data_IF_369328809276
#
_entry.id   IF_369328809276
#
_cell.length_a   1.000
_cell.length_b   1.000
_cell.length_c   1.000
_cell.angle_alpha   90.00
_cell.angle_beta   90.00
_cell.angle_gamma   90.00
#
_symmetry.space_group_name_H-M   'P 1'
#
loop_
_entity.id
_entity.type
_entity.pdbx_description
1 polymer ?
#
# COMPACT_ATOMS: atom_id res chain seq x y z
N UNK A 1 20.76 0.83 -2.12
CA UNK A 1 20.56 0.15 -3.40
C UNK A 1 19.46 0.76 -3.93
N UNK A 2 19.21 1.75 -4.66
CA UNK A 2 17.72 1.91 -5.18
C UNK A 2 17.41 0.66 -6.53
N UNK A 3 16.39 0.22 -6.20
CA UNK A 3 15.67 -0.64 -7.17
C UNK A 3 14.90 0.04 -8.12
N UNK A 4 15.05 0.27 -9.59
CA UNK A 4 15.14 0.48 -11.10
C UNK A 4 13.56 -0.42 -11.34
N UNK A 5 12.54 0.14 -10.98
CA UNK A 5 11.35 -1.19 -11.83
C UNK A 5 10.13 -0.04 -12.67
N UNK A 6 10.83 -0.05 -13.79
CA UNK A 6 10.36 0.27 -15.01
C UNK A 6 10.03 -1.21 -16.00
N UNK A 7 8.97 -1.73 -16.40
CA UNK A 7 8.61 -2.65 -17.86
C UNK A 7 8.92 -1.32 -19.03
N UNK A 8 9.85 -1.80 -20.01
CA UNK A 8 9.77 -1.03 -21.03
C UNK A 8 8.44 -1.56 -21.97
N UNK A 9 7.09 -0.92 -21.32
CA UNK A 9 6.18 -1.26 -22.32
C UNK A 9 5.93 0.12 -22.67
N UNK A 10 5.29 0.49 -24.05
CA UNK A 10 4.73 1.70 -24.16
C UNK A 10 3.79 2.08 -24.06
N UNK A 11 3.58 3.13 -23.09
CA UNK A 11 2.30 3.55 -22.24
C UNK A 11 1.90 3.95 -23.21
N UNK A 12 0.25 3.27 -23.99
CA UNK A 12 -0.24 3.66 -24.78
C UNK A 12 -0.95 5.55 -24.26
N UNK A 13 -0.84 6.14 -25.25
CA UNK A 13 -1.22 7.30 -24.72
C UNK A 13 -2.36 8.07 -24.15
N UNK A 14 -3.30 8.90 -23.50
CA UNK A 14 -4.03 9.48 -22.91
C UNK A 14 -4.36 8.99 -21.15
N UNK A 15 -3.15 8.59 -21.00
CA UNK A 15 -3.24 8.38 -19.29
C UNK A 15 -2.03 9.27 -18.44
N UNK A 16 -2.30 10.05 -17.63
CA UNK A 16 -1.16 10.85 -16.42
C UNK A 16 -0.29 9.49 -15.97
N UNK A 17 0.54 9.43 -16.02
CA UNK A 17 1.79 9.34 -15.07
C UNK A 17 2.01 9.35 -13.89
N UNK A 18 2.01 8.97 -12.25
CA UNK A 18 2.71 9.61 -11.07
C UNK A 18 3.85 8.72 -10.87
N UNK A 19 5.00 9.10 -11.32
CA UNK A 19 6.05 8.67 -10.59
C UNK A 19 6.13 8.46 -9.04
N UNK A 20 6.35 6.92 -8.47
CA UNK A 20 5.99 7.09 -7.00
C UNK A 20 7.62 6.56 -6.30
N UNK A 21 7.89 7.16 -5.72
CA UNK A 21 9.47 6.61 -4.95
C UNK A 21 9.17 6.36 -3.94
N UNK A 22 9.51 4.85 -3.84
CA UNK A 22 9.44 4.25 -2.46
C UNK A 22 10.67 4.39 -1.60
N UNK A 23 10.47 4.69 -0.12
CA UNK A 23 11.61 5.27 0.63
C UNK A 23 11.63 4.31 2.11
N UNK A 24 12.27 3.33 2.44
CA UNK A 24 11.92 2.39 3.24
C UNK A 24 12.36 3.47 4.94
N UNK A 25 11.26 3.08 5.95
CA UNK A 25 11.90 4.02 6.87
C UNK A 25 13.44 4.12 8.01
N UNK A 26 13.49 3.09 7.64
CA UNK A 26 14.96 2.42 7.73
C UNK A 26 16.26 3.32 6.96
N UNK A 27 15.93 3.71 6.15
CA UNK A 27 16.49 4.88 5.31
C UNK A 27 16.61 6.07 5.97
N UNK A 28 15.56 6.41 6.54
CA UNK A 28 15.30 8.01 6.62
C UNK A 28 15.89 7.87 8.08
N UNK A 29 15.92 6.72 9.21
CA UNK A 29 16.51 6.66 10.12
C UNK A 29 17.92 6.74 10.31
N UNK A 30 18.65 6.20 9.16
CA UNK A 30 19.71 6.31 8.87
C UNK A 30 20.81 6.98 8.21
N UNK A 31 20.04 8.23 7.62
CA UNK A 31 20.10 9.27 6.80
C UNK A 31 20.40 10.51 7.64
N UNK A 32 21.79 11.38 7.68
CA UNK A 32 22.12 12.07 8.43
C UNK A 32 22.02 13.29 8.18
N UNK A 33 21.41 14.23 8.90
CA UNK A 33 20.49 15.76 8.45
C UNK A 33 21.13 16.61 7.63
N UNK A 34 22.58 16.32 7.47
CA UNK A 34 23.41 17.03 6.38
C UNK A 34 23.04 16.38 5.08
N UNK A 35 22.74 14.71 4.64
CA UNK A 35 22.98 13.90 3.83
C UNK A 35 21.47 14.19 3.34
N UNK A 36 20.22 14.50 4.34
CA UNK A 36 18.53 14.54 3.59
C UNK A 36 19.12 15.37 2.34
N UNK A 37 20.08 16.53 2.11
CA UNK A 37 19.80 17.34 0.75
C UNK A 37 20.00 16.50 -0.50
N UNK A 38 21.35 15.50 -0.09
CA UNK A 38 22.07 14.72 -1.04
C UNK A 38 20.96 13.65 -1.68
N UNK A 39 20.23 13.28 -0.33
CA UNK A 39 19.30 11.89 -0.76
C UNK A 39 18.22 12.36 -2.00
N UNK A 40 17.67 13.93 -1.69
CA UNK A 40 16.71 14.88 -2.08
C UNK A 40 16.98 14.68 -3.98
N UNK A 41 18.55 15.34 -4.24
CA UNK A 41 19.10 15.36 -5.26
C UNK A 41 19.29 14.08 -6.46
N UNK A 42 19.17 13.15 -5.23
CA UNK A 42 19.75 11.56 -5.54
C UNK A 42 18.39 11.07 -6.45
N UNK A 43 17.09 11.25 -5.74
CA UNK A 43 15.75 11.28 -5.90
C UNK A 43 15.28 11.60 -7.19
N UNK A 44 16.03 12.63 -7.27
CA UNK A 44 15.38 14.07 -8.28
C UNK A 44 16.45 13.22 -9.71
N UNK A 45 17.22 13.19 -9.58
CA UNK A 45 18.40 12.38 -10.81
C UNK A 45 17.69 11.23 -11.32
N UNK A 46 17.23 10.17 -10.29
CA UNK A 46 16.44 9.08 -10.53
C UNK A 46 15.54 8.93 -11.32
N UNK A 47 14.52 10.03 -10.89
CA UNK A 47 13.09 10.18 -12.02
C UNK A 47 13.40 10.90 -13.31
N UNK A 48 14.54 11.91 -13.36
CA UNK A 48 14.82 12.29 -14.61
C UNK A 48 15.24 11.06 -15.22
N UNK A 49 16.40 10.23 -15.21
CA UNK A 49 16.46 9.29 -15.53
C UNK A 49 15.61 8.03 -16.33
N UNK A 50 14.98 7.85 -15.35
CA UNK A 50 13.52 7.00 -15.71
C UNK A 50 12.96 7.62 -16.68
N UNK A 51 12.11 9.17 -16.19
CA UNK A 51 11.90 9.94 -17.61
C UNK A 51 11.98 9.77 -18.79
N UNK A 52 13.33 9.79 -19.00
CA UNK A 52 14.56 10.19 -20.29
C UNK A 52 13.94 8.89 -20.99
N UNK A 53 14.65 7.64 -19.98
CA UNK A 53 14.47 6.25 -20.42
C UNK A 53 12.91 5.55 -20.90
N UNK A 54 12.00 5.89 -20.10
CA UNK A 54 10.31 5.66 -20.28
C UNK A 54 9.77 6.69 -21.80
N UNK A 55 10.46 7.37 -22.22
CA UNK A 55 9.77 8.65 -23.46
C UNK A 55 8.73 9.01 -22.55
N UNK A 56 8.19 9.63 -20.98
CA UNK A 56 7.48 10.05 -20.53
C UNK A 56 7.43 11.75 -20.48
N UNK A 57 6.71 12.56 -21.42
CA UNK A 57 6.99 14.09 -22.03
C UNK A 57 6.72 14.72 -20.37
N UNK A 58 6.15 14.76 -19.57
CA UNK A 58 5.26 15.53 -18.22
C UNK A 58 5.08 14.30 -17.42
N UNK A 59 5.82 15.46 -16.08
CA UNK A 59 5.71 14.79 -14.85
C UNK A 59 5.08 15.63 -13.72
N UNK A 60 3.23 15.55 -14.25
CA UNK A 60 2.65 16.71 -13.17
C UNK A 60 2.95 16.84 -11.59
N UNK A 61 2.91 14.64 -11.22
CA UNK A 61 2.94 15.11 -9.53
C UNK A 61 3.76 13.71 -9.51
N UNK A 62 4.83 13.79 -8.35
CA UNK A 62 5.84 12.93 -7.34
C UNK A 62 5.14 12.59 -6.41
N UNK A 63 4.92 11.02 -5.90
CA UNK A 63 4.38 10.66 -4.85
C UNK A 63 5.71 9.63 -4.46
N UNK A 64 5.92 10.59 -2.86
CA UNK A 64 6.55 9.55 -2.22
C UNK A 64 5.73 8.76 -1.16
N UNK A 65 6.39 7.33 -1.40
CA UNK A 65 5.99 6.23 -0.83
C UNK A 65 6.68 6.14 0.46
N UNK A 66 6.40 6.48 2.21
CA UNK A 66 7.40 5.92 2.89
C UNK A 66 6.42 5.87 4.40
N UNK A 67 6.62 5.07 5.15
CA UNK A 67 6.15 4.91 6.42
C UNK A 67 6.38 5.33 7.53
N UNK A 68 6.76 6.56 7.45
CA UNK A 68 7.31 7.34 8.71
C UNK A 68 6.69 7.44 10.05
N UNK A 69 7.23 7.55 11.17
CA UNK A 69 7.13 7.39 12.49
C UNK A 69 7.31 8.62 13.12
N UNK A 70 6.98 8.52 14.11
CA UNK A 70 7.15 9.87 15.40
C UNK A 70 8.34 10.21 15.38
N UNK A 71 9.40 9.29 15.45
CA UNK A 71 10.85 9.25 15.39
C UNK A 71 11.59 9.38 13.87
N UNK A 72 10.85 9.46 12.71
CA UNK A 72 11.51 10.10 11.95
C UNK A 72 10.97 11.08 11.11
N UNK A 73 9.30 11.42 11.74
CA UNK A 73 8.91 12.65 10.61
C UNK A 73 9.81 14.14 10.48
N UNK A 74 10.62 14.12 11.25
CA UNK A 74 11.19 15.48 11.18
C UNK A 74 12.12 15.29 9.95
N UNK A 75 12.76 14.75 10.11
CA UNK A 75 13.81 14.42 9.00
C UNK A 75 13.22 13.66 7.67
N UNK A 76 12.19 12.94 7.34
CA UNK A 76 11.06 13.16 6.34
C UNK A 76 10.42 13.44 5.79
N UNK A 77 9.64 15.14 6.63
CA UNK A 77 9.47 16.03 6.70
C UNK A 77 10.35 16.91 5.69
N UNK A 78 11.53 17.29 6.07
CA UNK A 78 13.13 17.97 5.40
C UNK A 78 12.93 17.43 4.51
N UNK A 79 13.60 15.89 3.92
CA UNK A 79 13.55 15.45 2.93
C UNK A 79 12.33 15.51 1.83
N UNK A 80 10.91 15.79 2.16
CA UNK A 80 10.12 16.34 1.36
C UNK A 80 10.01 18.04 1.03
N UNK A 81 10.69 18.63 1.94
CA UNK A 81 10.96 19.72 1.70
C UNK A 81 12.23 19.73 0.26
N UNK A 82 12.90 19.15 0.67
CA UNK A 82 14.35 19.51 -0.34
C UNK A 82 13.61 18.93 -1.97
N UNK A 83 12.92 17.76 -1.78
CA UNK A 83 12.81 17.35 -2.98
C UNK A 83 11.43 17.94 -3.69
N UNK A 84 10.95 18.80 -3.08
CA UNK A 84 10.07 20.24 -3.71
C UNK A 84 10.84 21.14 -4.62
N UNK A 85 11.82 21.56 -3.94
CA UNK A 85 12.67 22.19 -4.27
C UNK A 85 13.62 21.99 -5.49
N UNK A 86 13.44 20.65 -5.83
CA UNK A 86 14.74 20.12 -6.90
C UNK A 86 13.22 19.99 -8.21
N UNK A 87 12.04 19.69 -7.84
CA UNK A 87 11.03 19.32 -8.63
C UNK A 87 10.12 20.67 -8.60
N UNK A 88 10.41 21.56 -9.14
CA UNK A 88 9.35 22.80 -9.55
C UNK A 88 9.03 22.43 -10.74
N UNK A 89 7.56 22.55 -10.63
CA UNK A 89 6.84 22.43 -11.67
C UNK A 89 6.09 21.17 -11.07
N UNK A 90 6.18 20.42 -10.41
CA UNK A 90 5.48 18.98 -10.40
C UNK A 90 5.07 19.33 -9.23
N UNK A 91 3.67 18.52 -8.86
CA UNK A 91 3.11 18.21 -7.59
C UNK A 91 3.84 17.51 -6.97
N UNK A 92 4.00 17.82 -5.22
CA UNK A 92 4.18 16.79 -4.47
C UNK A 92 3.41 15.95 -3.94
N UNK A 93 3.25 14.54 -3.83
CA UNK A 93 2.25 13.34 -3.00
C UNK A 93 3.05 12.97 -2.18
N UNK A 94 2.12 12.07 -0.97
CA UNK A 94 2.70 11.14 -0.42
C UNK A 94 1.90 10.18 -0.30
N UNK A 95 2.26 8.79 0.43
CA UNK A 95 1.25 7.87 0.85
C UNK A 95 1.06 8.24 2.49
N UNK A 96 0.13 7.84 3.04
CA UNK A 96 -0.27 8.46 4.37
C UNK A 96 -0.86 7.13 4.90
N UNK A 97 -0.67 6.61 5.91
CA UNK A 97 -1.25 5.31 7.34
C UNK A 97 -1.90 6.20 7.60
N UNK A 98 -3.29 4.89 8.29
CA UNK A 98 -4.26 4.87 9.09
C UNK A 98 -3.97 5.31 10.36
N UNK A 99 -3.13 4.96 10.85
CA UNK A 99 -2.30 5.31 11.99
C UNK A 99 -1.67 6.94 12.11
N UNK A 100 -1.41 7.15 11.23
CA UNK A 100 -0.51 8.80 10.99
C UNK A 100 -1.82 9.80 11.21
N UNK A 101 -3.17 9.46 10.39
CA UNK A 101 -3.69 10.11 10.55
C UNK A 101 -4.62 10.09 12.41
N UNK A 102 -5.01 9.37 12.61
CA UNK A 102 -5.14 8.77 14.40
C UNK A 102 -4.66 9.21 15.04
N UNK A 103 -3.24 9.49 14.76
CA UNK A 103 -1.87 10.11 15.68
C UNK A 103 -1.34 11.17 15.28
N UNK A 104 -2.12 12.07 14.62
CA UNK A 104 -1.53 13.54 13.66
C UNK A 104 -0.68 14.32 14.73
N UNK A 105 -0.93 14.66 16.01
CA UNK A 105 -0.12 15.41 17.33
C UNK A 105 1.03 14.70 17.49
N UNK A 106 1.68 13.45 16.98
CA UNK A 106 2.95 12.56 17.07
C UNK A 106 3.55 12.71 15.56
N UNK A 107 2.63 12.56 14.52
CA UNK A 107 3.21 11.99 12.99
C UNK A 107 3.01 13.20 12.73
N UNK A 108 2.44 14.34 12.80
CA UNK A 108 2.13 15.24 11.67
C UNK A 108 1.66 15.10 10.71
N UNK A 109 1.76 16.43 10.29
CA UNK A 109 1.36 16.74 8.22
C UNK A 109 2.26 16.71 7.63
N UNK A 110 2.79 15.84 6.35
CA UNK A 110 3.62 16.00 5.55
C UNK A 110 3.62 17.64 4.45
N UNK A 111 4.50 18.06 4.73
CA UNK A 111 4.52 19.49 3.52
C UNK A 111 4.43 19.24 2.17
N UNK A 112 3.59 17.95 1.96
CA UNK A 112 3.01 18.09 0.41
C UNK A 112 2.05 19.19 0.02
N UNK A 113 1.49 18.42 -1.39
CA UNK A 113 0.35 18.94 -1.65
C UNK A 113 -0.72 18.18 -1.99
N UNK A 114 -1.08 16.55 -1.26
CA UNK A 114 -1.47 15.86 -1.09
C UNK A 114 -1.34 14.45 -0.47
N UNK A 115 -2.14 13.86 0.33
CA UNK A 115 -1.93 12.77 0.31
C UNK A 115 -2.74 11.70 0.05
N UNK A 116 -2.20 10.64 -0.05
CA UNK A 116 -3.18 8.91 -0.58
C UNK A 116 -3.28 8.01 0.37
N UNK A 117 -4.45 8.30 1.42
CA UNK A 117 -4.59 7.67 2.44
C UNK A 117 -4.42 6.21 1.84
N UNK A 118 -3.68 4.81 2.13
CA UNK A 118 -3.79 3.51 2.22
C UNK A 118 -5.04 2.79 3.04
N UNK A 119 -5.96 2.52 2.55
CA UNK A 119 -6.20 1.74 3.33
C UNK A 119 -6.88 0.30 3.29
N UNK A 120 -5.49 -0.30 3.82
CA UNK A 120 -4.99 -1.74 3.61
C UNK A 120 -4.00 -1.99 4.40
N UNK A 121 -4.04 -3.62 5.22
CA UNK A 121 -2.41 -3.74 5.72
C UNK A 121 -2.97 -3.25 6.99
N UNK A 122 -4.20 -3.22 8.04
CA UNK A 122 -4.56 -2.68 8.83
C UNK A 122 -4.68 -3.90 10.55
N UNK A 123 -4.94 -4.77 9.86
CA UNK A 123 -4.62 -6.18 10.92
C UNK A 123 -3.27 -6.35 11.23
N UNK A 124 -3.77 -7.05 12.32
CA UNK A 124 -1.87 -7.67 12.49
C UNK A 124 -1.98 -9.16 12.42
N UNK A 125 -1.00 -9.18 11.29
CA UNK A 125 -0.35 -10.33 10.78
C UNK A 125 0.58 -11.06 12.08
N UNK A 126 0.94 -10.52 12.84
CA UNK A 126 1.42 -11.84 13.51
C UNK A 126 0.31 -12.69 14.65
N UNK A 127 -0.39 -11.96 14.91
CA UNK A 127 -1.18 -12.62 15.47
C UNK A 127 -2.36 -14.04 14.44
N UNK A 128 -2.64 -15.27 15.29
CA UNK A 128 -2.96 -16.43 13.85
C UNK A 128 -4.52 -15.90 14.31
N UNK A 129 -5.02 -15.66 15.59
CA UNK A 129 -6.35 -15.04 15.58
C UNK A 129 -7.33 -14.29 14.74
N UNK A 130 -6.36 -13.47 14.04
CA UNK A 130 -6.56 -12.37 13.25
C UNK A 130 -7.82 -13.17 11.93
N UNK A 131 -8.92 -12.47 11.57
CA UNK A 131 -9.27 -12.81 10.59
C UNK A 131 -8.92 -12.59 9.21
N UNK A 132 -8.84 -11.06 8.63
CA UNK A 132 -8.13 -11.12 7.29
C UNK A 132 -7.12 -9.72 8.09
N UNK A 133 -5.98 -9.40 7.50
CA UNK A 133 -5.03 -8.36 7.80
C UNK A 133 -5.25 -7.46 6.99
N UNK A 134 -5.25 -7.71 5.74
CA UNK A 134 -5.69 -6.61 4.37
C UNK A 134 -6.37 -5.58 4.72
N UNK A 135 -7.72 -6.09 5.36
CA UNK A 135 -8.96 -5.30 4.68
C UNK A 135 -9.91 -5.73 5.92
N UNK A 136 -10.40 -4.95 7.52
CA UNK A 136 -11.18 -5.25 7.99
C UNK A 136 -12.18 -3.90 8.12
N UNK A 137 -13.37 -3.64 7.96
CA UNK A 137 -13.89 -2.08 8.09
C UNK A 137 -13.94 -1.80 9.73
N UNK A 138 -14.24 -3.19 10.35
CA UNK A 138 -14.25 -2.82 11.75
C UNK A 138 -13.11 -2.45 12.22
N UNK A 139 -11.70 -2.33 11.78
CA UNK A 139 -10.37 -2.20 12.15
C UNK A 139 -10.29 -0.80 11.93
N UNK A 140 -10.84 -0.47 10.15
CA UNK A 140 -10.85 0.54 9.95
C UNK A 140 -11.29 1.88 10.59
N UNK A 141 -12.20 1.76 11.40
CA UNK A 141 -13.30 2.60 11.49
C UNK A 141 -12.69 3.01 13.60
N UNK A 142 -11.61 2.35 13.67
CA UNK A 142 -10.76 2.30 14.57
C UNK A 142 -9.89 3.65 14.28
N UNK A 143 -9.45 3.97 13.20
CA UNK A 143 -8.80 5.11 12.88
C UNK A 143 -8.90 6.18 12.11
N UNK A 144 -10.49 6.26 11.50
CA UNK A 144 -11.28 7.26 10.84
C UNK A 144 -11.71 8.37 11.41
N UNK A 145 -11.91 8.19 12.89
CA UNK A 145 -12.30 10.08 13.63
C UNK A 145 -11.49 10.77 13.65
N UNK A 146 -10.67 11.16 12.49
CA UNK A 146 -9.75 12.25 13.02
C UNK A 146 -10.09 12.40 11.63
N UNK A 147 -10.24 11.98 10.48
CA UNK A 147 -10.05 12.03 8.78
C UNK A 147 -10.67 13.82 8.67
N UNK A 148 -12.09 13.45 9.25
CA UNK A 148 -12.86 15.21 8.42
C UNK A 148 -11.90 16.00 8.67
N UNK A 149 -11.12 16.30 10.23
CA UNK A 149 -10.16 17.09 10.56
C UNK A 149 -8.84 17.05 9.71
N UNK A 150 -8.44 16.37 8.91
CA UNK A 150 -7.24 16.17 8.60
C UNK A 150 -7.03 17.24 7.99
N UNK A 151 -5.80 17.96 7.77
CA UNK A 151 -5.97 19.34 6.93
C UNK A 151 -5.26 19.12 5.56
N UNK A 152 -4.84 18.24 5.04
CA UNK A 152 -3.89 17.96 3.74
C UNK A 152 -5.19 17.22 3.36
N UNK A 153 -5.39 17.69 2.10
CA UNK A 153 -6.37 16.72 0.91
C UNK A 153 -6.24 15.40 0.61
N UNK A 154 -6.92 14.52 0.96
CA UNK A 154 -6.23 12.86 0.38
C UNK A 154 -7.20 12.56 -0.76
N UNK A 155 -6.19 11.78 -1.47
CA UNK A 155 -7.02 10.47 -2.25
C UNK A 155 -7.05 9.28 -1.34
N UNK A 156 -7.40 8.39 -2.06
CA UNK A 156 -8.00 7.06 -0.81
C UNK A 156 -7.45 6.02 -1.77
N UNK A 157 -6.51 4.75 -1.38
CA UNK A 157 -5.94 3.61 -2.24
C UNK A 157 -6.69 2.37 -1.17
N UNK A 158 -7.78 1.46 -2.17
CA UNK A 158 -8.05 0.15 -1.43
C UNK A 158 -7.10 -1.04 -2.40
N UNK A 159 -7.37 -1.90 -1.39
CA UNK A 159 -6.96 -3.29 -1.80
C UNK A 159 -7.17 -3.86 -2.81
N UNK A 160 -6.80 -4.36 -3.66
CA UNK A 160 -7.67 -5.69 -4.49
C UNK A 160 -6.58 -7.19 -4.35
N UNK A 161 -5.71 -6.65 -3.93
CA UNK A 161 -4.44 -8.09 -3.77
C UNK A 161 -4.98 -9.20 -2.68
N UNK A 162 -4.06 -10.55 -2.37
CA UNK A 162 -4.81 -11.46 -1.90
C UNK A 162 -3.29 -12.01 -1.75
N UNK A 163 -3.75 -12.58 -0.13
CA UNK A 163 -1.42 -13.30 0.32
C UNK A 163 -2.71 -14.64 1.07
N UNK A 164 -2.06 -15.41 1.79
CA UNK A 164 -1.43 -16.19 2.41
C UNK A 164 -0.24 -16.26 3.45
N UNK A 165 -1.14 -15.76 4.66
CA UNK A 165 -0.15 -15.35 6.06
C UNK A 165 0.31 -16.64 6.69
N UNK A 166 2.08 -17.38 6.44
CA UNK A 166 2.25 -18.09 7.14
C UNK A 166 2.48 -18.00 8.43
N UNK A 167 2.20 -19.21 9.44
CA UNK A 167 2.56 -19.61 10.03
C UNK A 167 3.28 -20.74 10.87
N UNK A 168 4.54 -21.33 11.04
CA UNK A 168 5.29 -21.75 12.03
C UNK A 168 5.37 -21.98 13.27
N UNK A 169 4.83 -23.11 13.59
CA UNK A 169 4.65 -23.10 15.20
C UNK A 169 3.75 -22.05 16.03
N UNK A 170 3.12 -21.74 15.28
CA UNK A 170 1.38 -20.67 15.88
C UNK A 170 2.55 -19.68 15.90
N UNK A 171 3.62 -19.07 14.85
CA UNK A 171 4.74 -18.02 14.58
C UNK A 171 4.44 -17.38 13.51
N UNK A 172 4.07 -16.07 13.28
CA UNK A 172 4.27 -15.69 11.94
C UNK A 172 5.46 -16.12 11.21
N UNK A 173 5.68 -16.27 10.18
CA UNK A 173 6.93 -16.49 9.51
C UNK A 173 7.25 -15.92 7.96
N UNK A 174 5.77 -15.23 7.64
CA UNK A 174 5.91 -14.66 6.11
C UNK A 174 4.65 -14.42 5.79
N UNK A 175 5.05 -13.55 4.42
CA UNK A 175 3.49 -13.37 3.49
C UNK A 175 3.93 -14.45 2.21
N UNK A 176 2.96 -14.90 1.54
CA UNK A 176 2.83 -15.74 0.56
C UNK A 176 2.10 -15.19 -0.53
N UNK A 177 2.85 -14.56 -1.87
CA UNK A 177 1.80 -13.57 -2.77
C UNK A 177 1.78 -14.92 -3.71
N UNK A 178 0.74 -14.89 -4.58
CA UNK A 178 0.45 -15.48 -5.63
C UNK A 178 -0.01 -17.21 -5.67
N UNK A 179 -0.30 -17.79 -4.56
CA UNK A 179 -0.27 -18.82 -4.32
C UNK A 179 -2.16 -19.82 -4.00
N UNK A 180 -2.55 -19.54 -5.28
CA UNK A 180 -4.04 -20.14 -5.27
C UNK A 180 -4.17 -21.37 -4.13
N UNK A 181 -5.35 -21.19 -4.50
CA UNK A 181 -6.30 -22.17 -3.52
C UNK A 181 -5.97 -23.58 -3.94
N UNK A 182 -6.15 -24.06 -5.29
CA UNK A 182 -6.04 -24.86 -6.28
C UNK A 182 -4.42 -25.58 -6.05
N UNK A 183 -3.56 -25.14 -5.84
CA UNK A 183 -2.64 -25.98 -5.08
C UNK A 183 -2.57 -26.65 -4.17
N UNK A 184 -3.46 -26.55 -2.93
CA UNK A 184 -4.02 -26.72 -1.74
C UNK A 184 -4.70 -28.59 -2.03
N UNK A 185 -3.88 -29.26 -1.69
CA UNK A 185 -4.50 -30.89 -1.71
C UNK A 185 -5.16 -31.33 -0.43
N UNK A 186 -6.16 -32.07 -0.08
CA UNK A 186 -6.39 -32.81 1.26
C UNK A 186 -5.29 -34.22 1.26
N UNK A 187 -4.23 -34.58 0.40
CA UNK A 187 -3.26 -35.60 0.80
C UNK A 187 -2.34 -34.80 1.53
N UNK A 188 -2.17 -33.67 1.95
CA UNK A 188 -0.76 -32.90 2.47
C UNK A 188 -1.46 -32.04 3.64
N UNK A 189 -2.69 -31.18 3.32
CA UNK A 189 -3.34 -29.91 4.11
C UNK A 189 -5.05 -30.31 4.15
N UNK A 190 -5.38 -29.76 5.54
CA UNK A 190 -6.66 -29.53 5.64
C UNK A 190 -7.34 -28.25 5.50
N UNK A 191 -8.36 -27.69 4.78
CA UNK A 191 -8.47 -26.48 5.60
C UNK A 191 -10.34 -26.41 6.05
N UNK A 192 -10.05 -25.36 6.90
CA UNK A 192 -11.17 -24.60 7.61
C UNK A 192 -11.13 -23.50 7.30
N UNK A 193 -12.51 -23.02 7.27
CA UNK A 193 -12.60 -21.65 6.60
C UNK A 193 -11.43 -21.28 6.08
N UNK A 194 -11.08 -19.68 6.26
CA UNK A 194 -9.69 -19.51 5.78
C UNK A 194 -8.61 -19.71 6.08
N UNK A 195 -8.46 -20.76 6.48
CA UNK A 195 -7.20 -21.54 6.97
C UNK A 195 -6.86 -22.84 6.55
N UNK A 196 -5.04 -22.94 5.90
CA UNK A 196 -4.76 -24.39 5.59
C UNK A 196 -4.10 -25.11 6.75
N UNK A 197 -4.15 -25.93 7.49
CA UNK A 197 -3.55 -26.81 8.48
C UNK A 197 -2.38 -27.44 7.44
N UNK A 198 -1.44 -27.86 7.59
CA UNK A 198 -0.02 -28.34 6.72
C UNK A 198 -0.10 -29.81 7.80
N UNK A 199 -0.60 -30.81 7.13
CA UNK A 199 -0.73 -32.35 8.10
C UNK A 199 0.76 -33.14 7.40
N UNK A 200 1.39 -32.92 6.45
CA UNK A 200 2.82 -33.60 5.93
C UNK A 200 3.65 -32.33 5.38
N UNK A 201 4.95 -32.95 5.44
CA UNK A 201 6.07 -31.95 4.96
C UNK A 201 5.73 -31.71 3.01
N UNK A 202 6.07 -30.94 2.92
CA UNK A 202 5.26 -30.55 1.14
C UNK A 202 6.27 -29.30 0.88
N UNK A 203 6.81 -29.49 -0.54
CA UNK A 203 7.44 -28.51 -0.98
C UNK A 203 6.32 -27.67 -1.54
N UNK A 204 5.82 -26.55 -1.96
CA UNK A 204 4.63 -25.91 -2.47
C UNK A 204 5.03 -25.03 -3.38
N UNK A 205 5.34 -25.08 -4.51
CA UNK A 205 5.46 -24.22 -5.58
C UNK A 205 6.81 -23.26 -5.11
N UNK A 206 7.34 -24.23 -4.46
CA UNK A 206 9.02 -23.38 -3.95
C UNK A 206 9.32 -23.16 -2.62
N UNK A 207 7.90 -23.04 -1.88
CA UNK A 207 7.58 -22.87 -0.37
C UNK A 207 7.84 -24.36 0.37
N UNK A 208 8.65 -24.50 1.30
CA UNK A 208 8.71 -25.59 2.52
C UNK A 208 8.16 -25.48 3.00
N UNK A 209 6.80 -25.83 3.20
CA UNK A 209 6.03 -25.83 3.73
C UNK A 209 6.19 -27.57 5.12
N UNK A 210 6.05 -27.34 6.18
CA UNK A 210 6.33 -28.16 7.23
C UNK A 210 4.65 -28.63 8.17
N UNK A 211 5.08 -29.84 8.26
CA UNK A 211 3.77 -30.50 9.26
C UNK A 211 3.38 -29.57 10.31
N UNK A 212 2.38 -29.11 10.80
CA UNK A 212 2.07 -27.95 11.58
C UNK A 212 2.16 -26.41 11.25
N UNK A 213 2.64 -26.64 10.25
CA UNK A 213 2.29 -24.83 9.39
C UNK A 213 0.98 -24.50 9.42
N UNK A 214 0.55 -23.43 9.28
CA UNK A 214 -0.68 -23.01 9.14
C UNK A 214 -1.27 -22.21 8.40
N UNK A 215 -1.55 -21.77 7.03
CA UNK A 215 -1.58 -20.52 6.00
C UNK A 215 -3.25 -19.91 6.53
N UNK A 216 -3.58 -19.02 6.73
CA UNK A 216 -4.37 -17.76 6.87
C UNK A 216 -4.28 -17.28 5.27
N UNK A 217 -5.45 -17.80 4.20
CA UNK A 217 -5.57 -17.01 3.25
C UNK A 217 -7.03 -15.55 3.63
N UNK A 218 -6.05 -14.28 2.94
CA UNK A 218 -6.68 -13.36 3.21
C UNK A 218 -7.13 -12.60 2.13
N UNK A 219 -8.17 -12.35 1.47
CA UNK A 219 -8.53 -11.59 0.11
C UNK A 219 -9.56 -10.21 0.65
N UNK A 220 -9.30 -9.41 -0.62
CA UNK A 220 -9.54 -8.25 -0.77
C UNK A 220 -11.39 -8.55 -0.80
N UNK A 221 -12.17 -8.81 -0.15
CA UNK A 221 -13.37 -9.00 -0.71
C UNK A 221 -14.30 -7.92 -0.88
N UNK A 222 -15.07 -8.04 -2.25
CA UNK A 222 -15.19 -6.39 -2.49
C UNK A 222 -16.43 -5.89 -1.40
N UNK A 223 -17.10 -6.59 -1.00
CA UNK A 223 -18.33 -6.48 0.05
C UNK A 223 -17.77 -5.71 1.42
N UNK A 224 -16.64 -6.25 1.32
CA UNK A 224 -15.37 -5.28 2.51
C UNK A 224 -14.61 -3.90 2.58
N UNK A 225 -14.49 -3.78 0.45
CA UNK A 225 -13.63 -2.86 0.38
C UNK A 225 -15.02 -1.94 -0.20
N UNK A 226 -16.36 -2.41 -0.45
CA UNK A 226 -17.39 -1.09 -0.51
C UNK A 226 -17.74 -1.03 0.40
N UNK A 227 -17.78 -1.20 1.57
CA UNK A 227 -17.77 -1.19 3.32
C UNK A 227 -17.17 -0.14 3.60
N UNK A 228 -15.71 -0.13 3.61
CA UNK A 228 -14.49 0.40 3.91
C UNK A 228 -14.79 1.86 2.85
N UNK A 229 -15.26 1.79 2.19
CA UNK A 229 -15.34 3.08 0.70
C UNK A 229 -16.20 3.58 1.77
N UNK A 230 -17.32 2.98 2.14
CA UNK A 230 -18.99 3.90 2.54
C UNK A 230 -18.35 4.62 3.43
N UNK A 231 -17.70 3.55 4.59
CA UNK A 231 -17.09 4.42 6.35
C UNK A 231 -16.15 5.53 5.49
N UNK A 232 -15.37 5.81 4.71
CA UNK A 232 -14.43 6.55 4.25
C UNK A 232 -15.08 7.48 3.60
N UNK A 233 -16.12 7.75 2.33
CA UNK A 233 -17.18 8.78 2.21
C UNK A 233 -17.03 9.45 3.31
N UNK A 234 -17.97 9.03 4.42
CA UNK A 234 -18.66 9.57 5.59
C UNK A 234 -17.56 10.81 6.22
N UNK A 235 -16.28 10.43 6.01
CA UNK A 235 -15.64 11.14 6.53
C UNK A 235 -15.00 12.22 5.85
N UNK A 236 -14.97 12.02 4.38
CA UNK A 236 -14.47 13.16 3.53
C UNK A 236 -15.12 13.79 2.58
N UNK A 237 -16.60 13.70 2.90
CA UNK A 237 -18.07 14.05 1.83
C UNK A 237 -17.76 15.65 1.43
N UNK A 238 -17.96 15.50 0.12
CA UNK A 238 -17.84 16.80 -0.87
C UNK A 238 -16.29 17.38 -1.09
N UNK A 239 -15.20 16.15 -0.90
CA UNK A 239 -13.52 16.38 -1.60
C UNK A 239 -13.73 15.55 -2.50
N UNK A 240 -13.37 16.94 -3.44
CA UNK A 240 -12.96 16.00 -4.99
C UNK A 240 -11.30 15.10 -4.65
N UNK A 241 -11.16 13.75 -4.89
CA UNK A 241 -10.06 12.83 -4.71
C UNK A 241 -10.09 12.03 -5.88
N UNK A 242 -9.34 11.37 -5.77
CA UNK A 242 -8.72 10.20 -6.92
C UNK A 242 -8.87 9.14 -6.04
N UNK A 243 -9.69 7.95 -6.81
CA UNK A 243 -9.17 6.66 -6.08
C UNK A 243 -7.73 5.61 -6.64
N UNK A 244 -7.38 4.81 -5.92
CA UNK A 244 -6.24 4.24 -6.23
C UNK A 244 -6.64 2.52 -5.85
N UNK A 245 -6.33 1.61 -6.64
CA UNK A 245 -6.94 0.23 -6.52
C UNK A 245 -5.65 -0.60 -6.70
N UNK A 246 -5.32 -1.13 -5.88
CA UNK A 246 -3.50 -1.47 -5.47
C UNK A 246 -3.78 -3.19 -4.97
N UNK A 247 -3.43 -4.14 -5.68
CA UNK A 247 -2.12 -4.21 -7.12
C UNK A 247 -3.40 -4.41 -7.91
N UNK A 248 -2.17 -3.54 -8.99
CA UNK A 248 -2.82 -3.55 -10.38
C UNK A 248 -1.96 -4.28 -11.32
N UNK A 249 -2.91 -5.57 -11.39
CA UNK A 249 -2.47 -6.65 -12.11
C UNK A 249 -3.26 -7.23 -12.66
N UNK A 250 -3.49 -8.12 -13.86
CA UNK A 250 -4.25 -8.75 -15.12
C UNK A 250 -4.97 -9.71 -14.22
N UNK A 251 -4.55 -10.50 -13.58
CA UNK A 251 -5.12 -11.94 -13.01
C UNK A 251 -5.75 -11.41 -11.95
N UNK A 252 -5.23 -10.04 -11.26
CA UNK A 252 -6.32 -9.25 -9.58
C UNK A 252 -7.31 -9.09 -10.22
N UNK A 253 -7.11 -8.19 -11.57
CA UNK A 253 -8.81 -7.48 -12.41
C UNK A 253 -9.47 -8.69 -12.36
N UNK A 254 -8.97 -9.72 -13.43
CA UNK A 254 -10.03 -10.91 -13.88
C UNK A 254 -11.08 -10.99 -12.60
N UNK A 255 -10.40 -11.10 -11.19
CA UNK A 255 -11.37 -11.90 -10.25
C UNK A 255 -12.46 -10.21 -10.14
N UNK A 256 -12.31 -9.27 -10.48
CA UNK A 256 -13.58 -8.38 -10.16
C UNK A 256 -14.24 -7.81 -11.44
N UNK A 257 -15.61 -7.68 -11.36
CA UNK A 257 -16.45 -7.22 -12.80
C UNK A 257 -15.90 -5.60 -12.85
N UNK A 258 -16.03 -5.05 -13.91
CA UNK A 258 -16.05 -3.34 -13.80
C UNK A 258 -16.78 -2.52 -12.97
N UNK A 259 -18.22 -3.07 -13.14
CA UNK A 259 -19.34 -2.89 -12.20
C UNK A 259 -18.77 -2.84 -10.87
N UNK A 260 -17.99 -3.75 -10.10
CA UNK A 260 -17.83 -3.59 -8.98
C UNK A 260 -16.76 -2.62 -8.30
N UNK A 261 -15.72 -2.51 -9.49
CA UNK A 261 -14.73 -1.57 -9.74
C UNK A 261 -15.16 -0.13 -10.41
N UNK A 262 -16.11 0.28 -10.57
CA UNK A 262 -16.80 1.57 -10.73
C UNK A 262 -17.74 1.56 -9.47
N UNK A 263 -18.21 0.83 -9.04
CA UNK A 263 -19.16 0.97 -7.36
C UNK A 263 -18.20 1.36 -6.03
N UNK A 264 -16.94 0.92 -6.06
CA UNK A 264 -16.18 1.51 -5.42
C UNK A 264 -15.53 3.28 -5.98
N UNK A 265 -15.25 3.85 -6.57
CA UNK A 265 -15.53 4.93 -7.37
C UNK A 265 -16.43 5.60 -6.69
N UNK A 266 -17.76 5.17 -7.13
CA UNK A 266 -19.31 5.76 -7.18
C UNK A 266 -19.29 5.96 -5.40
N UNK A 267 -18.83 4.80 -4.96
CA UNK A 267 -19.08 5.41 -3.30
C UNK A 267 -18.27 6.34 -2.48
N UNK A 268 -17.49 7.21 -3.22
CA UNK A 268 -16.66 8.08 -2.71
C UNK A 268 -16.87 9.35 -3.37
N UNK A 269 -17.78 9.51 -4.39
CA UNK A 269 -18.38 10.39 -5.18
C UNK A 269 -20.13 10.45 -4.90
#
# INVERSE_FOLDING_TARGET
MAKIQASRDELQGGFTIIPTVFITNECIQKTDSSQVKQLAENIYSLILEIKQSTGIDSIPEIQIDCDWTEATKDKYFRLLKNVRHQTQGSRLSCTIRLHQIKFLSKTGVPPVDRGLLMCYNMGNLKNPATKNSILETDELKKYTGNLSRYPLPLDVAFPLFNWKVLYHNNMYSGLIQGLPDEAFSNSFCSKSGNRYQVLKDTLLQGYDLKKGDMLRDEQSDIKEVLAAAGEISRHLKNTPLRVSLYHLDSVILSKYSTHELESIYNSLH
#
